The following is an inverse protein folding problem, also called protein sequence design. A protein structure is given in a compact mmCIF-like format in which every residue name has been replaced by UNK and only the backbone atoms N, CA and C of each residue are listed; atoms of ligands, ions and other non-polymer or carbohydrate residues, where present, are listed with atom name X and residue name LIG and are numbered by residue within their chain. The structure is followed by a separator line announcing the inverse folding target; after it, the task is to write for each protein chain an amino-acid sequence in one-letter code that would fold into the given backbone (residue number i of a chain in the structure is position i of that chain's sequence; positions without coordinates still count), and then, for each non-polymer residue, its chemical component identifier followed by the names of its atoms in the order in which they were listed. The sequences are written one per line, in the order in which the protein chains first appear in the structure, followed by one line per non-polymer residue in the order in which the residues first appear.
data_IF_695080900858
#
_entry.id   IF_695080900858
#
_cell.length_a   1.000
_cell.length_b   1.000
_cell.length_c   1.000
_cell.angle_alpha   90.00
_cell.angle_beta   90.00
_cell.angle_gamma   90.00
#
_symmetry.space_group_name_H-M   'P 1'
#
loop_
_entity.id
_entity.type
_entity.pdbx_description
1 polymer ?
#
# COMPACT_ATOMS: atom_id res chain seq x y z
N UNK A 1 -10.92 5.93 -14.25
CA UNK A 1 -11.72 4.13 -14.28
C UNK A 1 -12.46 4.17 -12.98
N UNK A 2 -13.36 3.82 -12.99
CA UNK A 2 -14.31 3.48 -11.52
C UNK A 2 -14.22 2.70 -11.05
N UNK A 3 -13.46 2.28 -9.70
CA UNK A 3 -13.59 0.75 -9.54
C UNK A 3 -14.90 0.41 -8.68
N UNK A 4 -14.81 -0.69 -8.92
CA UNK A 4 -15.60 -1.81 -8.64
C UNK A 4 -16.35 -1.65 -6.87
N UNK A 5 -17.95 -1.25 -6.49
CA UNK A 5 -18.08 -1.16 -4.77
C UNK A 5 -17.45 -2.18 -4.07
N UNK A 6 -17.26 -3.31 -4.82
CA UNK A 6 -16.53 -4.97 -4.02
C UNK A 6 -15.18 -4.85 -3.94
N UNK A 7 -14.66 -4.24 -5.07
CA UNK A 7 -12.86 -4.04 -4.91
C UNK A 7 -12.43 -2.99 -3.92
N UNK A 8 -13.35 -1.40 -3.63
CA UNK A 8 -13.52 -0.71 -3.08
C UNK A 8 -13.28 -0.95 -1.75
N UNK A 9 -14.28 -1.43 -2.18
CA UNK A 9 -14.56 -2.03 -0.30
C UNK A 9 -13.43 -2.98 0.45
N UNK A 10 -13.24 -3.86 -0.29
CA UNK A 10 -11.86 -4.98 -0.48
C UNK A 10 -10.39 -4.01 -0.21
N UNK A 11 -10.51 -2.56 -0.68
CA UNK A 11 -8.92 -2.27 -0.36
C UNK A 11 -9.26 -1.66 0.93
N UNK A 12 -9.94 -0.69 0.95
CA UNK A 12 -10.53 0.15 2.48
C UNK A 12 -10.84 -0.63 3.18
N UNK A 13 -11.26 -2.31 3.44
CA UNK A 13 -10.87 -3.16 4.20
C UNK A 13 -9.52 -3.59 4.76
N UNK A 14 -9.13 -3.64 3.62
CA UNK A 14 -6.86 -3.78 4.06
C UNK A 14 -6.33 -2.59 4.36
N UNK A 15 -7.30 -1.67 4.17
CA UNK A 15 -5.82 -0.03 4.55
C UNK A 15 -6.26 -0.06 5.84
N UNK A 16 -7.69 -0.07 6.44
CA UNK A 16 -8.21 0.15 7.77
C UNK A 16 -7.68 -0.82 8.92
N UNK A 17 -7.29 -2.19 8.41
CA UNK A 17 -6.45 -2.93 9.36
C UNK A 17 -4.96 -3.02 9.41
N UNK A 18 -4.44 -2.14 8.54
CA UNK A 18 -2.93 -1.63 9.10
C UNK A 18 -3.03 -0.77 9.99
N UNK A 19 -4.53 -0.23 10.20
CA UNK A 19 -3.93 0.69 11.66
C UNK A 19 -3.98 -0.44 12.84
N UNK A 20 -4.42 -1.33 12.85
CA UNK A 20 -4.22 -2.99 14.09
C UNK A 20 -2.90 -3.21 13.73
N UNK A 21 -2.52 -3.76 12.76
CA UNK A 21 -1.47 -4.45 12.51
C UNK A 21 -0.71 -3.80 10.68
N UNK A 22 0.28 -2.60 11.18
CA UNK A 22 0.83 -2.29 10.61
C UNK A 22 1.65 -2.95 9.80
N UNK A 23 2.36 -4.33 10.03
CA UNK A 23 3.51 -5.12 9.57
C UNK A 23 2.67 -6.16 9.52
N UNK A 24 1.52 -6.66 9.02
CA UNK A 24 0.94 -8.32 8.91
C UNK A 24 1.88 -8.77 8.09
N UNK A 25 1.57 -10.24 8.36
CA UNK A 25 2.85 -11.22 7.53
C UNK A 25 2.59 -11.25 6.13
N UNK A 26 1.65 -10.81 5.05
CA UNK A 26 1.63 -10.56 4.06
C UNK A 26 1.90 -9.44 3.19
N UNK A 27 2.82 -8.68 4.70
CA UNK A 27 3.29 -6.73 3.44
C UNK A 27 4.45 -7.43 4.06
N UNK A 28 5.36 -6.97 2.35
CA UNK A 28 6.70 -6.62 1.96
C UNK A 28 7.22 -5.11 2.04
N UNK A 29 8.26 -5.54 2.40
CA UNK A 29 9.17 -3.64 2.56
C UNK A 29 9.61 -3.41 0.97
N UNK A 30 9.85 -2.62 0.75
CA UNK A 30 10.06 -2.08 -0.64
C UNK A 30 11.74 -2.10 -0.74
N UNK A 31 11.94 -3.51 -1.90
CA UNK A 31 13.32 -2.67 -2.58
C UNK A 31 14.31 -1.41 -2.45
N UNK A 32 15.30 -0.65 -1.89
CA UNK A 32 15.15 0.50 -1.92
C UNK A 32 14.51 1.35 -1.09
N UNK A 33 13.96 1.56 -0.25
CA UNK A 33 13.01 2.38 0.03
C UNK A 33 12.40 1.87 1.50
N UNK A 34 13.67 2.11 2.60
CA UNK A 34 13.48 1.56 3.71
C UNK A 34 12.67 2.45 4.41
N UNK A 35 11.38 1.47 5.48
CA UNK A 35 10.13 2.26 5.99
C UNK A 35 8.68 2.14 4.97
N UNK A 36 9.05 1.79 3.82
CA UNK A 36 7.71 1.37 2.76
C UNK A 36 7.78 0.00 2.84
N UNK A 37 6.11 -0.15 2.70
CA UNK A 37 5.99 -1.69 2.44
C UNK A 37 4.96 -1.54 1.84
N UNK A 38 4.10 -2.50 1.33
CA UNK A 38 3.56 -3.30 0.08
C UNK A 38 2.37 -4.43 1.06
N UNK A 39 1.20 -3.95 0.51
CA UNK A 39 0.39 -5.33 1.12
C UNK A 39 -0.41 -5.47 -0.29
N UNK A 40 -0.81 -6.77 -1.05
CA UNK A 40 -1.33 -7.20 -1.89
C UNK A 40 -3.34 -7.24 -1.79
N UNK A 41 -4.62 -6.60 -2.19
CA UNK A 41 -5.43 -6.87 -1.82
C UNK A 41 -6.30 -7.43 -3.18
N UNK A 42 -5.77 -8.43 -3.93
CA UNK A 42 -6.90 -9.32 -4.73
C UNK A 42 -5.53 -8.87 -5.94
N UNK A 43 -6.94 -7.69 -7.05
CA UNK A 43 -5.68 -7.23 -8.31
C UNK A 43 -4.90 -5.94 -7.73
N UNK A 44 -4.88 -5.86 -6.82
CA UNK A 44 -4.38 -4.30 -6.23
C UNK A 44 -3.39 -4.31 -5.51
N UNK A 45 -2.30 -3.22 -5.10
CA UNK A 45 -1.25 -3.17 -4.29
C UNK A 45 -1.69 -2.16 -3.44
N UNK A 46 -1.26 -2.08 -2.41
CA UNK A 46 -1.30 -0.89 -1.85
C UNK A 46 -0.25 -0.61 -0.77
N UNK A 47 0.59 0.56 -1.45
CA UNK A 47 1.83 1.00 -0.72
C UNK A 47 1.89 1.79 0.26
N UNK A 48 2.21 1.57 1.25
CA UNK A 48 2.16 2.49 2.41
C UNK A 48 3.75 2.63 3.11
N UNK A 49 3.75 3.77 3.91
CA UNK A 49 4.85 3.76 5.18
C UNK A 49 4.86 3.98 6.07
N UNK A 50 4.98 2.91 7.33
CA UNK A 50 5.07 3.03 8.74
C UNK A 50 6.43 3.63 9.29
N UNK A 51 5.35 4.55 10.39
CA UNK A 51 6.37 5.26 11.58
C UNK A 51 5.86 4.73 12.25
N UNK A 52 6.94 3.84 12.96
CA UNK A 52 6.96 3.40 13.81
C UNK A 52 6.81 4.46 15.44
N UNK A 53 7.79 5.64 15.23
CA UNK A 53 8.03 6.20 16.48
C UNK A 53 6.50 7.09 16.49
N UNK A 54 5.91 7.26 15.60
CA UNK A 54 4.71 8.44 15.56
C UNK A 54 3.23 7.65 15.61
N UNK A 55 3.39 6.25 15.39
CA UNK A 55 2.20 5.43 15.28
C UNK A 55 1.44 5.37 14.55
N UNK A 56 2.27 5.59 13.07
CA UNK A 56 1.59 6.52 12.12
C UNK A 56 1.82 5.44 10.70
N UNK A 57 0.35 5.18 9.96
CA UNK A 57 0.40 4.92 8.72
C UNK A 57 0.17 5.32 7.31
N UNK A 58 0.77 5.66 6.64
CA UNK A 58 0.41 7.25 5.75
C UNK A 58 0.10 5.95 4.36
N UNK A 59 -0.99 5.91 3.89
CA UNK A 59 -0.95 5.02 2.64
C UNK A 59 -0.69 6.17 1.25
N UNK A 60 0.06 5.87 0.66
CA UNK A 60 0.84 6.65 0.13
C UNK A 60 0.54 6.40 -1.44
N UNK A 61 -0.16 5.13 -2.04
CA UNK A 61 -1.28 4.81 -2.97
C UNK A 61 -1.45 3.38 -3.20
N UNK A 62 -2.62 3.35 -4.05
CA UNK A 62 -3.59 2.38 -4.12
C UNK A 62 -3.24 1.75 -6.23
N UNK A 63 -2.60 0.89 -6.52
CA UNK A 63 -2.87 0.84 -8.01
C UNK A 63 -2.83 -0.79 -7.89
N UNK A 64 -3.63 -1.03 -9.44
CA UNK A 64 -3.53 -2.22 -9.95
C UNK A 64 -2.29 -2.96 -9.86
N UNK A 65 -2.23 -4.40 -9.94
CA UNK A 65 -0.96 -5.09 -9.84
C UNK A 65 -0.15 -5.09 -11.50
N UNK A 66 -0.23 -4.41 -12.11
CA UNK A 66 0.45 -3.99 -13.43
C UNK A 66 1.92 -3.71 -12.84
N UNK A 67 3.07 -4.35 -14.23
CA UNK A 67 4.38 -4.50 -14.42
C UNK A 67 5.04 -3.26 -13.89
N UNK A 68 4.87 -2.83 -12.93
CA UNK A 68 5.78 -1.88 -12.16
C UNK A 68 5.32 -0.83 -12.58
N UNK A 69 4.24 -0.34 -12.86
CA UNK A 69 3.63 1.49 -12.88
C UNK A 69 3.20 1.46 -11.60
N UNK A 70 3.24 1.08 -10.43
CA UNK A 70 3.06 1.05 -9.21
C UNK A 70 4.23 1.58 -8.50
N UNK A 71 5.28 0.95 -8.85
CA UNK A 71 6.78 1.60 -8.61
C UNK A 71 7.06 2.79 -9.35
N UNK A 72 7.27 3.21 -10.63
CA UNK A 72 7.21 4.70 -11.52
C UNK A 72 6.76 5.51 -10.84
N UNK A 73 5.15 5.25 -10.30
CA UNK A 73 4.68 6.52 -9.90
C UNK A 73 5.10 6.50 -8.22
N UNK A 74 5.24 5.62 -7.69
CA UNK A 74 6.00 6.07 -6.24
C UNK A 74 7.32 6.69 -6.65
N UNK A 75 8.20 6.31 -7.36
CA UNK A 75 9.61 7.66 -7.52
C UNK A 75 9.30 9.15 -7.91
N UNK A 76 8.16 8.92 -8.60
CA UNK A 76 7.53 10.57 -8.85
C UNK A 76 7.03 11.18 -7.80
N UNK A 77 6.27 10.62 -6.73
CA UNK A 77 5.65 11.02 -5.30
C UNK A 77 7.18 11.46 -4.55
N UNK A 78 8.15 10.82 -4.63
CA UNK A 78 9.13 10.95 -3.37
C UNK A 78 10.38 11.72 -4.38
N UNK A 79 10.37 12.56 -5.06
CA UNK A 79 11.29 13.04 -6.18
C UNK A 79 10.48 14.51 -5.51
#
# INVERSE_FOLDING_TARGET
MILQPKIAAQIAKKVLALNIDPLPFDSKQLSGYPGYYRVDSGEYRIVYRFNPNQDLVEVILVGKRNDDDVYKRLERLLE
#
